data_IF_553642127967
#
_entry.id   IF_553642127967
#
_cell.length_a   1.000
_cell.length_b   1.000
_cell.length_c   1.000
_cell.angle_alpha   90.00
_cell.angle_beta   90.00
_cell.angle_gamma   90.00
#
_symmetry.space_group_name_H-M   'P 1'
#
loop_
_entity.id
_entity.type
_entity.pdbx_description
1 polymer ?
#
# COMPACT_ATOMS: atom_id res chain seq x y z
N UNK A 1 43.49 -19.37 8.08
CA UNK A 1 42.75 -20.08 7.19
C UNK A 1 41.58 -20.61 7.60
N UNK A 2 40.38 -19.80 7.35
CA UNK A 2 39.70 -18.86 5.89
C UNK A 2 39.24 -18.13 6.62
N UNK A 3 39.43 -16.46 5.64
CA UNK A 3 38.65 -15.91 5.22
C UNK A 3 37.86 -15.87 4.30
N UNK A 4 35.94 -15.81 4.39
CA UNK A 4 35.57 -15.92 3.72
C UNK A 4 35.03 -14.50 3.80
N UNK A 5 35.46 -13.66 2.42
CA UNK A 5 34.96 -12.16 2.11
C UNK A 5 33.46 -13.21 1.39
N UNK A 6 32.97 -12.30 2.02
CA UNK A 6 31.18 -12.00 1.33
C UNK A 6 31.05 -11.00 0.19
N UNK A 7 31.33 -11.54 -0.55
CA UNK A 7 30.85 -10.88 -2.28
C UNK A 7 29.61 -10.60 -2.35
N UNK A 8 28.88 -9.36 -1.61
CA UNK A 8 28.03 -8.81 -2.11
C UNK A 8 27.62 -8.58 -3.45
N UNK A 9 27.30 -9.38 -4.42
CA UNK A 9 26.72 -9.16 -5.61
C UNK A 9 26.30 -7.75 -6.14
N UNK A 10 26.46 -6.49 -6.51
CA UNK A 10 26.10 -5.86 -7.15
C UNK A 10 25.19 -6.45 -8.05
N UNK A 11 23.82 -6.67 -7.68
CA UNK A 11 22.63 -6.80 -9.24
C UNK A 11 22.63 -5.69 -9.86
N UNK A 12 23.09 -5.64 -10.97
CA UNK A 12 23.19 -4.51 -12.04
C UNK A 12 21.80 -4.57 -12.18
N UNK A 13 21.06 -3.08 -12.20
CA UNK A 13 19.76 -2.29 -12.82
C UNK A 13 19.86 -2.88 -14.44
N UNK A 14 18.23 -3.41 -14.72
CA UNK A 14 18.10 -3.61 -16.11
C UNK A 14 16.75 -2.47 -16.51
N UNK A 15 17.21 -1.65 -16.27
CA UNK A 15 15.65 -0.80 -16.48
C UNK A 15 15.24 -1.08 -17.80
N UNK A 16 14.05 -1.61 -17.87
CA UNK A 16 13.50 -2.29 -19.55
C UNK A 16 12.89 -1.06 -20.06
N UNK A 17 13.45 -0.08 -20.89
CA UNK A 17 13.13 0.79 -21.67
C UNK A 17 11.58 0.06 -22.67
N UNK A 18 10.62 0.57 -21.61
CA UNK A 18 9.34 -0.07 -22.50
C UNK A 18 8.63 1.28 -23.64
N UNK A 19 8.58 0.45 -24.63
CA UNK A 19 7.84 1.03 -25.77
C UNK A 19 6.47 1.60 -25.39
N UNK A 20 6.16 2.67 -25.26
CA UNK A 20 4.68 3.15 -24.80
C UNK A 20 3.91 4.18 -25.91
N UNK A 21 3.16 3.63 -27.13
CA UNK A 21 2.59 4.52 -28.05
C UNK A 21 1.62 4.95 -27.99
N UNK A 22 1.09 6.03 -27.55
CA UNK A 22 0.33 7.07 -27.08
C UNK A 22 -0.31 7.57 -28.05
N UNK A 23 -1.56 7.18 -28.67
CA UNK A 23 -2.19 8.35 -29.54
C UNK A 23 -2.91 9.46 -29.42
N UNK A 24 -1.78 10.40 -29.08
CA UNK A 24 -2.74 11.69 -28.72
C UNK A 24 -3.29 12.26 -29.45
N UNK A 25 -4.56 12.74 -29.73
CA UNK A 25 -5.60 13.46 -30.55
C UNK A 25 -5.64 14.75 -29.88
N UNK A 26 -4.73 15.63 -30.59
CA UNK A 26 -4.46 17.34 -30.01
C UNK A 26 -5.83 17.27 -29.92
N UNK A 27 -6.89 18.11 -29.52
CA UNK A 27 -8.17 18.81 -29.29
C UNK A 27 -7.55 20.65 -30.14
N UNK A 28 -7.34 20.58 -31.21
CA UNK A 28 -7.19 22.09 -31.95
C UNK A 28 -7.92 23.16 -31.30
N UNK A 29 -7.41 23.97 -30.13
CA UNK A 29 -7.61 25.62 -29.98
C UNK A 29 -6.63 26.53 -30.91
N UNK A 30 -6.79 26.85 -31.86
CA UNK A 30 -5.95 27.65 -32.58
C UNK A 30 -5.60 28.85 -31.65
N UNK A 31 -4.76 29.76 -31.61
CA UNK A 31 -4.15 30.84 -31.05
C UNK A 31 -3.32 30.89 -31.91
N UNK A 32 -3.21 32.19 -32.57
CA UNK A 32 -2.00 32.59 -33.14
C UNK A 32 -0.05 33.02 -32.41
N UNK A 33 0.59 31.98 -32.94
CA UNK A 33 1.61 32.50 -32.55
C UNK A 33 2.50 33.60 -31.84
N UNK A 34 2.72 33.28 -31.11
CA UNK A 34 4.30 34.11 -30.70
C UNK A 34 5.26 32.79 -30.48
N UNK A 35 6.39 32.89 -31.07
CA UNK A 35 7.21 31.74 -31.22
C UNK A 35 7.92 31.43 -29.85
N UNK A 36 7.00 30.08 -28.86
CA UNK A 36 8.05 29.36 -28.16
C UNK A 36 8.48 28.43 -29.06
N UNK A 37 9.67 28.35 -28.91
CA UNK A 37 10.58 27.55 -29.06
C UNK A 37 9.41 25.94 -28.48
N UNK A 38 8.85 24.89 -29.13
CA UNK A 38 8.87 23.73 -28.82
C UNK A 38 10.04 23.32 -28.09
N UNK A 39 9.97 23.13 -26.89
CA UNK A 39 11.27 22.24 -25.80
C UNK A 39 11.59 20.75 -26.69
N UNK A 40 12.30 21.00 -27.04
CA UNK A 40 12.97 19.60 -27.45
C UNK A 40 11.91 18.46 -26.48
N UNK A 41 11.32 18.30 -26.21
CA UNK A 41 11.43 16.78 -24.88
C UNK A 41 12.66 15.68 -25.32
N UNK A 42 13.59 15.65 -26.27
CA UNK A 42 14.65 14.80 -26.29
C UNK A 42 15.34 14.82 -25.18
N UNK A 43 15.20 16.29 -23.98
CA UNK A 43 16.05 16.20 -22.83
C UNK A 43 15.06 15.44 -21.46
N UNK A 44 13.93 15.20 -21.77
CA UNK A 44 12.90 13.87 -20.92
C UNK A 44 13.43 13.11 -20.55
N UNK A 45 13.80 12.44 -19.21
CA UNK A 45 14.10 11.40 -18.79
C UNK A 45 13.94 10.79 -17.41
N UNK A 46 12.87 9.53 -17.46
CA UNK A 46 12.94 8.59 -15.96
C UNK A 46 13.90 7.67 -15.56
N UNK A 47 14.18 7.38 -14.29
CA UNK A 47 14.75 6.22 -14.14
C UNK A 47 14.06 5.80 -12.47
N UNK A 48 13.28 5.04 -12.99
CA UNK A 48 12.60 4.01 -11.85
C UNK A 48 13.38 2.44 -11.35
N UNK A 49 13.40 2.29 -10.65
CA UNK A 49 14.68 1.35 -10.10
C UNK A 49 13.74 0.17 -9.19
N UNK A 50 14.14 -1.26 -9.61
CA UNK A 50 13.37 -2.33 -8.87
C UNK A 50 13.64 -1.81 -7.47
N UNK A 51 12.35 -2.06 -6.47
CA UNK A 51 12.68 -1.38 -5.22
C UNK A 51 11.49 -2.51 -4.36
N UNK A 52 12.01 -2.44 -2.77
CA UNK A 52 10.62 -2.83 -2.12
C UNK A 52 10.07 -1.89 -1.10
N UNK A 53 9.02 -2.14 -0.75
CA UNK A 53 8.23 -1.17 -0.22
C UNK A 53 6.53 -1.30 0.46
N UNK A 54 6.34 -0.78 1.44
CA UNK A 54 5.05 -1.18 1.75
C UNK A 54 4.22 -1.10 1.16
N UNK A 55 3.54 -0.96 -0.21
CA UNK A 55 3.28 -0.96 -1.14
C UNK A 55 2.53 0.77 -1.01
N UNK A 56 2.95 1.33 -0.09
CA UNK A 56 1.72 2.75 -0.01
C UNK A 56 2.75 3.88 -0.45
N UNK A 57 4.08 3.32 -1.02
CA UNK A 57 4.84 5.07 -1.36
C UNK A 57 5.75 4.28 -2.55
N UNK A 58 6.26 4.72 -3.10
CA UNK A 58 7.30 4.30 -4.23
C UNK A 58 8.09 5.19 -4.67
N UNK A 59 9.67 5.31 -4.70
CA UNK A 59 10.68 6.38 -5.18
C UNK A 59 10.67 6.51 -6.19
N UNK A 60 11.44 7.72 -7.14
CA UNK A 60 12.04 7.72 -8.59
C UNK A 60 13.10 7.91 -8.36
N UNK A 61 14.31 7.02 -8.64
CA UNK A 61 15.48 7.37 -8.56
C UNK A 61 16.40 9.08 -9.10
N UNK A 62 15.89 9.28 -10.26
CA UNK A 62 15.78 10.40 -11.00
C UNK A 62 14.88 10.83 -11.70
N UNK A 63 13.98 12.18 -12.12
CA UNK A 63 13.70 12.16 -13.28
C UNK A 63 14.22 13.97 -13.46
N UNK A 64 14.17 14.00 -15.19
CA UNK A 64 14.46 15.56 -15.59
C UNK A 64 12.98 15.69 -16.38
N UNK A 65 12.68 16.66 -15.82
CA UNK A 65 11.39 17.26 -16.91
C UNK A 65 12.02 18.68 -17.06
N UNK A 66 12.26 18.58 -18.98
CA UNK A 66 12.46 19.58 -19.55
C UNK A 66 11.96 21.07 -19.12
N UNK A 67 10.25 21.10 -19.29
CA UNK A 67 9.48 22.15 -18.67
C UNK A 67 8.93 21.62 -16.95
N UNK A 68 8.10 22.22 -16.49
CA UNK A 68 7.13 22.14 -15.24
C UNK A 68 6.82 21.19 -15.67
N UNK A 69 5.74 20.21 -14.65
CA UNK A 69 5.07 18.88 -14.91
C UNK A 69 5.47 18.11 -13.62
N UNK A 70 5.03 16.92 -13.60
CA UNK A 70 5.24 15.82 -12.34
C UNK A 70 5.52 14.76 -13.18
N UNK A 71 5.49 13.52 -12.11
CA UNK A 71 5.88 12.23 -12.72
C UNK A 71 4.06 11.34 -12.21
N UNK A 72 3.61 10.53 -13.04
CA UNK A 72 2.64 9.73 -12.74
C UNK A 72 3.09 8.65 -12.99
N UNK A 73 2.61 7.66 -12.07
CA UNK A 73 2.50 6.16 -11.61
C UNK A 73 1.68 4.83 -12.30
N UNK A 74 1.92 4.45 -13.18
CA UNK A 74 0.82 3.51 -13.99
C UNK A 74 1.20 2.16 -13.31
N UNK A 75 0.18 1.23 -13.29
CA UNK A 75 0.23 -0.08 -13.26
C UNK A 75 0.11 -0.87 -14.59
N UNK A 76 0.74 -1.92 -14.28
CA UNK A 76 0.92 -2.89 -15.70
C UNK A 76 -0.45 -2.64 -16.84
N UNK A 77 -1.62 -2.12 -16.30
CA UNK A 77 -2.80 -2.36 -17.48
C UNK A 77 -2.15 -1.29 -18.54
N UNK A 78 -1.49 -0.12 -18.32
CA UNK A 78 -1.01 0.41 -19.39
C UNK A 78 -0.62 -0.13 -20.50
N UNK A 79 0.10 -1.02 -20.41
CA UNK A 79 0.17 -2.09 -21.24
C UNK A 79 -0.61 -2.69 -22.38
N UNK A 80 -2.03 -2.92 -21.48
CA UNK A 80 -2.98 -3.08 -22.40
C UNK A 80 -4.04 -2.52 -23.06
N UNK A 81 -3.59 -0.89 -22.78
CA UNK A 81 -4.01 -0.23 -23.29
C UNK A 81 -4.72 0.98 -22.72
N UNK A 82 -5.05 0.65 -21.27
CA UNK A 82 -5.48 1.40 -20.21
C UNK A 82 -5.10 3.01 -19.93
N UNK A 83 -4.85 3.76 -20.30
CA UNK A 83 -4.06 4.65 -20.38
C UNK A 83 -4.54 5.60 -19.17
N UNK A 84 -5.44 5.93 -19.23
CA UNK A 84 -6.23 6.78 -17.89
C UNK A 84 -6.30 6.09 -16.57
N UNK A 85 -6.64 5.05 -16.93
CA UNK A 85 -7.41 4.47 -15.89
C UNK A 85 -6.19 3.65 -14.89
N UNK A 86 -4.75 3.40 -15.94
CA UNK A 86 -3.56 3.10 -15.22
C UNK A 86 -2.94 3.64 -14.03
N UNK A 87 -3.43 4.87 -13.98
CA UNK A 87 -2.61 6.10 -13.27
C UNK A 87 -3.19 6.03 -11.97
N UNK A 88 -1.96 5.43 -10.78
CA UNK A 88 -2.50 5.07 -9.37
C UNK A 88 -1.58 6.06 -8.92
N UNK A 89 -0.64 6.54 -8.86
CA UNK A 89 -0.27 7.53 -8.13
C UNK A 89 0.25 9.05 -8.80
N UNK A 90 0.52 9.95 -8.00
CA UNK A 90 1.15 11.30 -9.07
C UNK A 90 2.02 11.68 -7.97
N UNK A 91 3.14 12.53 -8.58
CA UNK A 91 4.30 13.15 -8.07
C UNK A 91 3.47 14.27 -7.26
N UNK A 92 4.25 15.47 -6.41
CA UNK A 92 4.00 16.86 -5.97
C UNK A 92 4.49 17.54 -7.33
N UNK A 93 3.79 18.98 -7.76
CA UNK A 93 4.73 19.03 -8.96
C UNK A 93 6.27 20.03 -8.97
N UNK A 94 6.82 19.29 -9.93
CA UNK A 94 8.12 19.57 -10.02
C UNK A 94 8.28 20.18 -11.20
N UNK A 95 9.40 21.58 -10.86
CA UNK A 95 9.75 22.75 -11.96
C UNK A 95 10.42 22.01 -12.83
N UNK A 96 10.62 22.77 -13.61
CA UNK A 96 11.75 22.01 -15.13
C UNK A 96 13.17 22.16 -14.46
N UNK A 97 13.52 21.10 -14.67
CA UNK A 97 15.05 20.56 -14.27
C UNK A 97 14.94 19.07 -13.43
N UNK A 98 16.10 18.46 -13.61
CA UNK A 98 16.37 17.14 -12.87
C UNK A 98 16.22 17.08 -11.50
N UNK A 99 15.36 16.03 -11.29
CA UNK A 99 14.64 15.88 -9.60
C UNK A 99 15.20 14.31 -9.33
N UNK A 100 15.69 14.00 -7.99
CA UNK A 100 16.52 12.99 -7.50
C UNK A 100 15.50 12.60 -6.37
N UNK A 101 15.18 11.10 -6.28
CA UNK A 101 14.32 10.61 -4.83
C UNK A 101 13.34 11.09 -4.55
N UNK A 102 12.59 11.61 -5.56
CA UNK A 102 11.39 11.81 -5.73
C UNK A 102 9.88 10.69 -5.39
N UNK A 103 9.64 11.23 -4.51
CA UNK A 103 8.10 10.04 -3.18
C UNK A 103 6.94 10.51 -4.31
N UNK A 104 6.46 9.04 -4.62
CA UNK A 104 5.29 9.02 -4.97
C UNK A 104 3.86 8.33 -4.69
N UNK A 105 3.39 8.65 -3.35
CA UNK A 105 2.30 8.11 -2.93
C UNK A 105 1.23 7.42 -3.34
N UNK A 106 0.95 6.01 -3.43
CA UNK A 106 0.43 5.28 -4.52
C UNK A 106 -1.02 5.45 -3.72
N UNK A 107 -2.39 5.42 -4.75
CA UNK A 107 -3.46 5.38 -4.41
C UNK A 107 -4.34 6.53 -3.49
N UNK A 108 -3.63 7.34 -4.08
CA UNK A 108 -3.80 8.98 -3.19
C UNK A 108 -3.67 10.03 -4.24
N UNK A 109 -4.49 10.95 -3.97
CA UNK A 109 -3.87 12.29 -4.29
C UNK A 109 -3.92 12.75 -5.87
N UNK A 110 -4.76 11.64 -6.59
CA UNK A 110 -5.21 11.56 -8.08
C UNK A 110 -6.05 12.59 -8.07
N UNK A 111 -6.34 13.06 -8.85
CA UNK A 111 -7.92 14.11 -9.22
C UNK A 111 -8.76 13.29 -10.39
N UNK A 112 -9.90 13.10 -10.28
CA UNK A 112 -10.27 12.11 -11.10
C UNK A 112 -11.01 10.49 -10.74
N UNK A 113 -9.85 10.52 -9.88
CA UNK A 113 -9.95 9.00 -10.06
C UNK A 113 -10.32 8.73 -7.92
N UNK A 114 -10.83 7.13 -8.28
CA UNK A 114 -11.45 6.97 -6.45
C UNK A 114 -10.90 5.28 -6.71
N UNK A 115 -9.94 5.00 -5.62
CA UNK A 115 -9.17 3.89 -5.08
C UNK A 115 -10.19 2.88 -4.35
N UNK A 116 -10.24 1.86 -4.54
CA UNK A 116 -10.98 0.87 -3.26
C UNK A 116 -9.72 -0.06 -2.73
N UNK A 117 -8.57 0.59 -2.76
CA UNK A 117 -7.47 0.09 -1.88
C UNK A 117 -6.49 1.29 -1.45
N UNK A 118 -5.58 1.13 -0.83
CA UNK A 118 -4.34 2.46 -0.28
C UNK A 118 -3.20 2.20 -0.67
N UNK A 119 -2.86 0.80 -0.85
CA UNK A 119 -1.40 0.43 -0.83
C UNK A 119 -1.69 -0.86 -1.65
N UNK A 120 -0.64 -1.66 -2.64
CA UNK A 120 -0.65 -2.61 -3.20
C UNK A 120 -0.54 -3.55 -2.16
N UNK A 121 -1.50 -4.73 -2.81
CA UNK A 121 -1.58 -6.00 -2.03
C UNK A 121 -0.58 -7.00 -2.57
N UNK A 122 -0.25 -6.90 -3.84
CA UNK A 122 0.97 -7.53 -3.95
C UNK A 122 2.27 -7.39 -5.15
N UNK A 123 2.97 -7.87 -5.17
CA UNK A 123 4.57 -7.61 -6.61
C UNK A 123 3.94 -7.26 -7.52
N UNK A 124 3.92 -6.17 -8.27
CA UNK A 124 3.64 -5.75 -9.35
C UNK A 124 4.63 -4.97 -9.98
N UNK A 125 4.59 -4.46 -11.52
CA UNK A 125 5.45 -3.98 -12.56
C UNK A 125 4.67 -2.93 -12.46
N UNK A 126 5.21 -1.73 -12.02
CA UNK A 126 4.93 -0.34 -12.38
C UNK A 126 5.86 0.60 -13.20
N UNK A 127 4.85 1.72 -13.71
CA UNK A 127 5.96 2.21 -14.80
C UNK A 127 5.52 3.59 -14.38
N UNK A 128 6.48 4.61 -14.12
CA UNK A 128 7.00 5.82 -13.72
C UNK A 128 7.24 6.50 -15.75
N UNK A 129 5.98 7.45 -15.36
CA UNK A 129 5.60 8.44 -16.51
C UNK A 129 5.45 9.86 -16.48
N UNK A 130 7.12 10.51 -16.87
CA UNK A 130 6.91 11.90 -16.53
C UNK A 130 5.31 12.23 -17.77
N UNK A 131 4.81 13.81 -16.88
CA UNK A 131 3.95 14.14 -17.39
C UNK A 131 4.60 15.90 -17.27
N UNK A 132 3.97 16.56 -18.38
CA UNK A 132 4.07 17.67 -18.11
C UNK A 132 2.79 19.06 -18.13
N UNK A 133 3.07 19.94 -17.36
CA UNK A 133 1.90 21.16 -16.92
C UNK A 133 1.54 21.56 -18.06
N UNK A 134 0.58 21.84 -19.05
CA UNK A 134 -0.24 22.52 -20.26
C UNK A 134 -0.39 23.56 -19.91
N UNK A 135 -1.35 23.69 -19.07
CA UNK A 135 -2.14 24.92 -18.24
C UNK A 135 -1.48 26.04 -17.51
N UNK A 136 -0.41 25.51 -17.22
CA UNK A 136 0.58 26.16 -16.24
C UNK A 136 -0.29 26.18 -14.78
N UNK A 137 -0.77 25.44 -14.43
CA UNK A 137 -2.20 25.72 -13.29
C UNK A 137 -1.60 24.77 -11.75
N UNK A 138 -0.19 24.44 -12.26
CA UNK A 138 0.65 23.17 -11.17
C UNK A 138 -0.29 22.33 -10.32
N UNK A 139 -1.17 21.67 -11.19
CA UNK A 139 -2.47 20.67 -10.65
C UNK A 139 -2.69 19.56 -11.62
N UNK A 140 -2.35 18.62 -11.52
CA UNK A 140 -2.42 17.28 -12.47
C UNK A 140 -3.87 17.13 -12.98
N UNK A 141 -4.04 16.91 -14.18
CA UNK A 141 -5.41 17.18 -14.51
C UNK A 141 -5.54 16.31 -15.77
N UNK A 142 -4.59 15.35 -16.14
CA UNK A 142 -4.59 14.39 -17.05
C UNK A 142 -5.50 13.27 -17.07
N UNK A 143 -5.71 12.81 -16.06
CA UNK A 143 -7.00 11.89 -15.14
C UNK A 143 -8.60 12.24 -15.37
N UNK A 144 -8.70 13.70 -14.88
CA UNK A 144 -9.81 14.48 -14.91
C UNK A 144 -10.02 14.82 -16.41
N UNK A 145 -9.21 15.04 -16.90
CA UNK A 145 -9.69 15.35 -18.47
C UNK A 145 -9.58 14.59 -19.38
N UNK A 146 -9.53 13.13 -18.81
CA UNK A 146 -9.49 12.09 -19.94
C UNK A 146 -8.07 12.01 -20.98
N UNK A 147 -7.47 12.25 -20.58
CA UNK A 147 -5.90 12.73 -20.88
C UNK A 147 -5.68 13.86 -22.22
N UNK A 148 -6.74 14.97 -22.15
CA UNK A 148 -6.62 16.01 -22.34
C UNK A 148 -5.97 17.15 -22.41
N UNK A 149 -5.71 17.33 -21.29
CA UNK A 149 -4.64 18.07 -20.32
C UNK A 149 -3.89 17.25 -19.40
N UNK A 150 -2.29 17.99 -19.42
CA UNK A 150 -1.16 17.22 -18.68
C UNK A 150 -0.62 15.82 -19.49
N UNK A 151 -0.37 16.30 -20.58
CA UNK A 151 0.21 14.98 -22.03
C UNK A 151 1.82 14.29 -20.86
N UNK A 152 2.09 13.08 -21.19
CA UNK A 152 3.23 12.92 -21.09
C UNK A 152 4.25 13.61 -22.13
N UNK A 153 5.47 13.67 -21.58
CA UNK A 153 6.85 14.38 -22.20
C UNK A 153 6.80 12.77 -23.18
N UNK A 154 7.00 13.27 -25.02
CA UNK A 154 7.64 12.14 -25.46
C UNK A 154 8.99 12.25 -26.37
N UNK A 155 9.66 11.30 -26.38
CA UNK A 155 10.54 11.09 -27.73
C UNK A 155 10.37 10.36 -28.44
N UNK A 156 10.47 11.01 -30.06
CA UNK A 156 10.23 10.57 -31.33
C UNK A 156 8.82 10.18 -31.30
N UNK A 157 8.08 10.86 -30.64
CA UNK A 157 6.52 10.38 -30.47
C UNK A 157 6.14 8.94 -29.94
N UNK A 158 6.89 8.55 -28.90
CA UNK A 158 7.04 7.35 -27.52
C UNK A 158 7.05 8.32 -26.42
N UNK A 159 6.13 8.16 -25.63
CA UNK A 159 6.41 8.20 -24.08
C UNK A 159 7.52 7.92 -23.81
N UNK A 160 8.12 8.77 -22.96
CA UNK A 160 9.12 8.37 -21.93
C UNK A 160 8.64 8.36 -20.92
N UNK A 161 9.40 6.73 -20.49
CA UNK A 161 8.66 5.82 -19.24
C UNK A 161 10.16 5.13 -18.83
N UNK A 162 10.26 4.47 -17.79
CA UNK A 162 10.49 3.70 -17.11
C UNK A 162 9.42 2.79 -16.15
N UNK A 163 10.46 1.59 -16.21
CA UNK A 163 9.47 0.25 -15.28
C UNK A 163 10.18 -0.30 -14.17
N UNK A 164 9.54 -0.40 -13.16
CA UNK A 164 10.29 -1.37 -12.06
C UNK A 164 9.65 -2.41 -11.79
N UNK A 165 10.04 -3.33 -11.16
CA UNK A 165 9.18 -4.78 -10.30
C UNK A 165 8.98 -3.97 -8.90
N UNK A 166 8.43 -3.28 -8.26
CA UNK A 166 7.84 -3.31 -6.95
C UNK A 166 7.47 -4.36 -6.15
N UNK A 167 8.70 -4.94 -5.52
CA UNK A 167 8.04 -5.76 -4.28
C UNK A 167 7.17 -5.44 -3.10
N UNK A 168 6.21 -6.10 -2.83
CA UNK A 168 5.79 -5.34 -1.71
C UNK A 168 6.25 -6.29 -0.08
N UNK A 169 6.74 -5.45 0.65
CA UNK A 169 7.16 -6.00 1.95
C UNK A 169 5.49 -6.46 2.67
N UNK A 170 5.44 -7.74 2.66
CA UNK A 170 3.93 -7.91 3.90
C UNK A 170 4.91 -7.32 5.10
N UNK A 171 4.21 -6.89 5.67
CA UNK A 171 4.39 -6.15 7.42
C UNK A 171 4.19 -7.61 7.62
N UNK A 172 5.67 -8.21 8.32
CA UNK A 172 6.71 -8.86 9.12
C UNK A 172 5.98 -9.14 10.65
N UNK A 173 4.67 -7.94 10.95
CA UNK A 173 3.78 -8.38 12.14
C UNK A 173 3.11 -9.54 12.27
N UNK A 174 2.81 -9.99 10.89
CA UNK A 174 1.76 -10.99 11.33
C UNK A 174 2.73 -12.43 10.20
N UNK A 175 4.28 -13.04 10.60
CA UNK A 175 4.60 -13.86 10.51
C UNK A 175 4.83 -14.38 11.73
N UNK A 176 5.33 -13.21 12.71
CA UNK A 176 5.34 -13.16 13.91
C UNK A 176 3.95 -13.34 14.94
N UNK A 177 2.89 -12.99 13.91
CA UNK A 177 1.99 -12.71 15.05
C UNK A 177 1.52 -14.44 15.82
N UNK A 178 1.14 -14.26 17.48
CA UNK A 178 0.74 -15.45 17.93
C UNK A 178 -0.50 -15.60 17.47
N UNK A 179 -1.10 -15.12 16.94
CA UNK A 179 -2.89 -15.30 15.63
C UNK A 179 -2.47 -14.46 14.47
N UNK A 180 -1.91 -15.28 13.47
CA UNK A 180 -1.62 -14.94 11.79
C UNK A 180 -3.06 -14.45 11.21
N UNK A 181 -3.63 -15.59 11.16
CA UNK A 181 -5.52 -15.75 10.77
C UNK A 181 -6.38 -15.81 11.60
N UNK A 182 -7.44 -15.50 11.00
CA UNK A 182 -8.85 -15.83 12.00
C UNK A 182 -8.99 -17.12 12.38
N UNK A 183 -9.64 -17.66 13.71
CA UNK A 183 -9.34 -18.88 14.00
C UNK A 183 -11.28 -19.43 13.51
N UNK A 184 -11.65 -20.43 12.65
CA UNK A 184 -12.91 -20.35 12.95
C UNK A 184 -12.77 -21.96 13.88
N UNK A 185 -14.09 -21.34 14.81
CA UNK A 185 -14.50 -22.28 15.50
C UNK A 185 -15.89 -22.87 15.33
N UNK A 186 -15.76 -24.06 15.59
CA UNK A 186 -17.14 -25.20 15.64
C UNK A 186 -17.22 -26.02 16.69
N UNK A 187 -18.53 -25.04 17.73
CA UNK A 187 -19.64 -25.86 18.56
C UNK A 187 -20.71 -26.52 18.36
N UNK A 188 -20.98 -27.39 18.94
CA UNK A 188 -22.17 -27.78 18.83
C UNK A 188 -22.97 -27.61 17.66
N UNK A 189 -22.54 -27.64 16.73
CA UNK A 189 -23.07 -27.43 15.14
C UNK A 189 -23.10 -25.62 14.78
N UNK A 190 -22.68 -25.04 15.43
CA UNK A 190 -22.69 -23.38 14.77
C UNK A 190 -21.01 -23.45 14.65
N UNK A 191 -20.93 -22.73 13.59
CA UNK A 191 -19.41 -22.27 12.67
C UNK A 191 -19.53 -20.96 13.24
N UNK A 192 -18.06 -20.06 14.36
CA UNK A 192 -18.16 -18.86 14.84
C UNK A 192 -16.97 -18.57 14.02
N UNK A 193 -16.16 -17.32 13.38
CA UNK A 193 -15.43 -16.98 13.12
C UNK A 193 -15.10 -16.16 14.14
N UNK A 194 -13.43 -15.75 14.62
CA UNK A 194 -13.21 -15.23 15.58
C UNK A 194 -11.69 -14.80 15.19
N UNK A 195 -11.55 -13.08 14.69
CA UNK A 195 -9.93 -12.62 14.20
C UNK A 195 -9.87 -12.44 13.09
N UNK A 196 -8.63 -11.62 13.15
CA UNK A 196 -7.34 -12.13 14.02
C UNK A 196 -7.68 -11.68 15.24
N UNK A 197 -7.01 -12.47 16.26
CA UNK A 197 -7.00 -11.54 17.72
C UNK A 197 -5.95 -10.57 17.72
N UNK A 198 -6.23 -9.41 18.50
CA UNK A 198 -5.40 -8.44 18.69
C UNK A 198 -4.77 -7.93 20.18
N UNK A 199 -3.65 -7.81 20.66
CA UNK A 199 -3.15 -7.16 21.41
C UNK A 199 -3.16 -5.84 21.51
N UNK A 200 -4.20 -4.76 21.85
CA UNK A 200 -4.55 -3.45 21.54
C UNK A 200 -3.44 -2.47 22.36
N UNK A 201 -3.43 -3.27 23.69
CA UNK A 201 -1.67 -2.36 24.91
C UNK A 201 -0.60 -2.80 24.97
N UNK A 202 -0.43 -3.43 23.98
CA UNK A 202 0.90 -4.49 23.69
C UNK A 202 1.60 -5.01 24.82
N UNK A 203 0.73 -5.90 25.81
CA UNK A 203 1.21 -6.43 26.42
C UNK A 203 1.53 -7.83 26.89
N UNK A 204 1.19 -8.41 25.96
CA UNK A 204 1.27 -9.80 25.33
C UNK A 204 -0.15 -10.96 25.37
N UNK A 205 -1.36 -9.74 26.31
CA UNK A 205 -2.14 -10.29 26.09
C UNK A 205 -3.71 -9.93 25.02
N UNK A 206 -4.24 -11.25 24.04
CA UNK A 206 -4.91 -11.01 23.20
C UNK A 206 -6.06 -10.59 23.94
N UNK A 207 -6.74 -9.85 24.16
CA UNK A 207 -8.22 -9.22 24.30
C UNK A 207 -8.98 -8.68 23.79
N UNK A 208 -8.45 -8.28 22.85
CA UNK A 208 -9.57 -8.15 21.59
C UNK A 208 -9.79 -9.14 20.46
N UNK A 209 -10.84 -10.59 20.60
CA UNK A 209 -10.54 -11.67 20.39
C UNK A 209 -11.30 -11.00 18.55
N UNK A 210 -12.21 -10.50 18.18
CA UNK A 210 -12.67 -10.82 16.93
C UNK A 210 -11.62 -9.15 15.98
N UNK A 211 -11.05 -8.64 16.63
CA UNK A 211 -9.59 -7.72 15.72
C UNK A 211 -10.25 -6.26 15.23
N UNK A 212 -11.61 -5.53 15.69
CA UNK A 212 -11.94 -4.74 15.73
C UNK A 212 -11.52 -3.27 16.19
N UNK A 213 -10.32 -3.61 17.31
CA UNK A 213 -9.29 -2.76 18.08
C UNK A 213 -10.19 -2.18 18.81
N UNK A 214 -11.03 -2.71 19.77
CA UNK A 214 -11.52 -2.28 20.57
C UNK A 214 -12.47 -3.54 22.00
N UNK A 215 -12.12 -3.54 23.11
CA UNK A 215 -12.12 -4.79 23.78
C UNK A 215 -13.45 -4.35 24.59
N UNK A 216 -14.54 -5.29 23.95
CA UNK A 216 -15.84 -5.38 24.38
C UNK A 216 -16.09 -6.75 25.68
N UNK A 217 -17.34 -6.30 25.88
CA UNK A 217 -18.11 -7.46 26.49
C UNK A 217 -18.63 -8.52 25.20
N UNK A 218 -18.36 -8.35 24.04
CA UNK A 218 -18.43 -9.09 23.04
C UNK A 218 -17.48 -10.43 22.94
N UNK A 219 -15.96 -9.88 23.26
CA UNK A 219 -14.68 -10.20 23.33
C UNK A 219 -14.74 -11.66 24.38
N UNK A 220 -15.52 -10.92 25.92
CA UNK A 220 -15.95 -12.02 26.68
C UNK A 220 -16.55 -13.01 25.90
N UNK A 221 -17.50 -12.82 25.49
CA UNK A 221 -18.22 -13.79 24.92
C UNK A 221 -17.83 -15.10 23.74
N UNK A 222 -16.97 -14.32 23.09
CA UNK A 222 -16.00 -15.14 22.08
C UNK A 222 -15.01 -15.69 23.23
N UNK A 223 -14.30 -15.19 24.17
CA UNK A 223 -13.55 -16.35 25.05
C UNK A 223 -13.99 -17.19 25.02
N UNK A 224 -15.02 -16.99 26.06
CA UNK A 224 -16.36 -18.25 26.75
C UNK A 224 -16.63 -19.36 25.60
N UNK A 225 -16.43 -18.94 23.64
CA UNK A 225 -16.56 -19.88 23.17
C UNK A 225 -14.98 -20.45 22.72
N UNK A 226 -14.01 -19.63 22.56
CA UNK A 226 -12.78 -20.85 22.54
C UNK A 226 -12.85 -21.91 23.86
N UNK A 227 -13.04 -20.97 24.77
CA UNK A 227 -12.95 -22.17 26.51
C UNK A 227 -13.59 -23.11 25.58
N UNK A 228 -15.04 -23.39 25.57
CA UNK A 228 -15.52 -24.40 25.52
C UNK A 228 -15.23 -25.08 24.35
N UNK A 229 -14.95 -24.35 23.42
CA UNK A 229 -14.19 -25.72 22.02
C UNK A 229 -12.90 -26.25 22.78
N UNK A 230 -11.96 -25.54 23.26
CA UNK A 230 -10.46 -26.57 23.81
C UNK A 230 -11.31 -27.63 24.50
N UNK A 231 -12.29 -27.26 25.35
CA UNK A 231 -12.92 -28.30 26.66
C UNK A 231 -13.27 -28.83 25.52
N UNK A 232 -14.07 -29.43 25.03
CA UNK A 232 -14.66 -30.41 23.66
C UNK A 232 -13.60 -30.86 22.86
N UNK A 233 -12.23 -30.27 22.65
CA UNK A 233 -11.30 -30.84 22.07
C UNK A 233 -11.68 -30.37 20.58
N UNK A 234 -12.10 -29.38 20.07
CA UNK A 234 -12.35 -29.18 18.73
C UNK A 234 -11.67 -27.74 18.54
N UNK A 235 -10.60 -27.54 18.67
CA UNK A 235 -9.97 -26.03 19.25
C UNK A 235 -8.73 -26.44 19.88
N UNK A 236 -7.22 -26.48 19.35
CA UNK A 236 -6.49 -27.01 19.92
C UNK A 236 -5.11 -25.49 19.72
N UNK A 237 -4.99 -24.84 21.39
CA UNK A 237 -3.92 -24.00 21.10
C UNK A 237 -2.37 -24.67 21.28
N UNK A 238 -1.59 -23.56 20.60
CA UNK A 238 -0.69 -24.00 20.89
C UNK A 238 -0.27 -23.22 22.35
N UNK A 239 1.04 -23.67 22.93
CA UNK A 239 1.43 -22.84 24.33
C UNK A 239 1.12 -21.60 24.66
N UNK A 240 1.79 -21.00 23.59
CA UNK A 240 2.03 -19.29 23.18
C UNK A 240 0.63 -18.98 23.23
N UNK A 241 -0.14 -19.53 22.24
CA UNK A 241 -1.68 -18.64 22.09
C UNK A 241 -3.01 -18.88 23.20
N UNK A 242 -1.99 -20.41 23.81
CA UNK A 242 -3.09 -20.44 25.50
C UNK A 242 -2.62 -19.28 26.50
N UNK A 243 -1.23 -19.02 26.27
CA UNK A 243 -0.70 -17.61 26.97
C UNK A 243 -1.10 -16.78 26.89
N UNK A 244 -1.55 -16.08 25.51
CA UNK A 244 -1.40 -15.17 24.89
C UNK A 244 -3.31 -14.90 25.37
N UNK A 245 -3.88 -16.03 25.11
CA UNK A 245 -5.69 -15.44 25.78
C UNK A 245 -5.72 -16.20 27.45
N UNK A 246 -4.86 -15.75 28.44
CA UNK A 246 -4.58 -16.08 29.30
C UNK A 246 -4.59 -14.89 29.87
N UNK A 247 -6.10 -14.33 30.44
CA UNK A 247 -6.35 -12.96 30.46
C UNK A 247 -6.15 -12.58 31.58
N UNK A 248 -6.09 -13.73 33.07
CA UNK A 248 -5.98 -13.26 34.21
C UNK A 248 -4.45 -13.93 34.89
N UNK A 249 -3.75 -14.41 33.73
CA UNK A 249 -2.41 -14.68 33.87
C UNK A 249 -2.25 -16.04 34.66
N UNK A 250 -3.02 -16.88 35.51
CA UNK A 250 -2.93 -18.14 35.97
C UNK A 250 -2.31 -18.90 35.97
N UNK A 251 -2.00 -19.36 34.29
CA UNK A 251 -1.54 -20.71 33.19
C UNK A 251 -2.56 -21.12 32.68
N UNK A 252 -4.05 -20.68 33.08
CA UNK A 252 -5.24 -21.95 32.41
C UNK A 252 -5.86 -21.15 31.25
N UNK A 253 -6.20 -20.87 30.47
CA UNK A 253 -7.42 -20.61 29.17
C UNK A 253 -8.85 -21.06 30.07
N UNK A 254 -9.06 -20.02 31.00
CA UNK A 254 -10.79 -21.12 31.53
C UNK A 254 -11.61 -20.04 31.20
N UNK A 255 -13.02 -19.85 32.01
CA UNK A 255 -14.01 -18.90 31.46
C UNK A 255 -13.77 -18.17 32.66
N UNK A 256 -12.87 -17.91 34.14
CA UNK A 256 -12.58 -16.33 34.54
C UNK A 256 -11.65 -15.45 33.90
N UNK A 257 -11.00 -16.16 32.37
CA UNK A 257 -10.18 -15.25 31.58
C UNK A 257 -11.27 -14.39 30.58
N UNK A 258 -12.39 -14.97 30.35
CA UNK A 258 -13.57 -14.39 29.92
C UNK A 258 -14.46 -13.45 30.88
N UNK A 259 -14.64 -13.43 32.31
CA UNK A 259 -14.82 -12.68 32.82
C UNK A 259 -13.52 -11.16 33.55
N UNK A 260 -12.79 -11.98 33.15
CA UNK A 260 -11.88 -10.50 33.36
C UNK A 260 -11.81 -9.43 32.12
N UNK A 261 -11.80 -10.16 31.00
CA UNK A 261 -12.30 -9.29 29.98
C UNK A 261 -13.87 -8.79 29.83
N UNK A 262 -14.63 -8.62 30.41
CA UNK A 262 -15.59 -8.17 31.25
C UNK A 262 -16.00 -7.27 32.09
N UNK A 263 -15.16 -7.56 33.14
CA UNK A 263 -14.60 -6.72 34.22
C UNK A 263 -13.56 -5.23 33.70
N UNK A 264 -13.08 -5.75 33.01
CA UNK A 264 -11.84 -4.37 32.56
C UNK A 264 -12.70 -3.82 31.44
N UNK A 265 -13.60 -3.98 30.52
CA UNK A 265 -14.85 -3.09 29.72
C UNK A 265 -15.23 -2.33 30.29
N UNK A 266 -15.80 -2.62 31.76
CA UNK A 266 -16.68 -2.29 32.24
C UNK A 266 -15.92 -1.10 32.97
N UNK A 267 -14.61 -1.27 32.95
CA UNK A 267 -13.81 -0.14 34.04
C UNK A 267 -13.83 1.12 33.08
N UNK A 268 -13.35 1.29 31.43
CA UNK A 268 -13.16 2.02 30.69
C UNK A 268 -14.77 2.82 30.56
N UNK A 269 -15.65 1.89 30.81
CA UNK A 269 -17.29 3.11 30.30
C UNK A 269 -17.63 3.85 32.06
N UNK A 270 -16.79 3.33 33.06
CA UNK A 270 -17.03 4.46 34.47
C UNK A 270 -16.13 5.73 34.65
N UNK A 271 -15.07 5.61 33.79
CA UNK A 271 -13.90 6.82 33.90
C UNK A 271 -14.38 8.00 33.03
N UNK A 272 -15.35 7.84 32.26
CA UNK A 272 -16.02 8.84 30.91
C UNK A 272 -16.94 9.61 31.67
N UNK A 273 -17.12 9.39 33.46
CA UNK A 273 -18.64 9.94 33.14
C UNK A 273 -18.30 10.84 35.01
N UNK A 274 -17.00 11.65 34.71
CA UNK A 274 -17.12 13.03 35.72
C UNK A 274 -16.82 14.15 34.72
#
# INVERSE_FOLDING_TARGET
MSDTSSVVQQVGAIGIALLVALSMTAGIGAVPADGHTNGDDSDASVTFEDQTSEGETVVIESVTVPEDGFVAIHNASLLDGEVVSSVIGVSEYLEAGTHEDVEVTLFEGVDGTTFDQSALEEDGTLIAMPHRDTDGDEEYDFVQNEGGNDGPYTEDDEAVVDSAEVTVEEDDDEEDAIFPEPVEISVAGLTVSVGPPQDVDDDGIYSDLNGDGEVTVLDAVLHAVVVTAVDAGELDLSDEQADAVDVNGDGAVTYDDALEIALTTDMGAQASAW
#
